data_IF_837278869345
#
_entry.id   IF_837278869345
#
_cell.length_a   1.000
_cell.length_b   1.000
_cell.length_c   1.000
_cell.angle_alpha   90.00
_cell.angle_beta   90.00
_cell.angle_gamma   90.00
#
_symmetry.space_group_name_H-M   'P 1'
#
loop_
_entity.id
_entity.type
_entity.pdbx_description
1 polymer ?
#
# COMPACT_ATOMS: atom_id res chain seq x y z
N UNK A 1 13.97 -28.25 -15.06
CA UNK A 1 13.60 -27.31 -15.51
C UNK A 1 14.08 -26.61 -14.84
N UNK A 2 13.88 -25.44 -16.48
CA UNK A 2 15.23 -23.69 -16.19
C UNK A 2 14.03 -23.10 -15.47
N UNK A 3 14.76 -22.09 -14.73
CA UNK A 3 13.61 -21.00 -13.97
C UNK A 3 14.07 -19.71 -14.68
N UNK A 4 13.12 -18.81 -16.35
CA UNK A 4 13.78 -17.65 -16.29
C UNK A 4 12.54 -16.34 -15.73
N UNK A 5 13.72 -15.59 -15.05
CA UNK A 5 13.35 -14.19 -14.31
C UNK A 5 13.52 -13.28 -15.59
N UNK A 6 12.56 -12.78 -15.56
CA UNK A 6 12.36 -11.65 -16.55
C UNK A 6 12.07 -10.21 -15.44
N UNK A 7 12.98 -9.14 -16.24
CA UNK A 7 12.32 -7.80 -15.45
C UNK A 7 13.27 -7.69 -14.03
N UNK A 8 14.31 -7.62 -13.64
CA UNK A 8 15.26 -7.28 -13.27
C UNK A 8 14.84 -5.97 -11.96
N UNK A 9 14.70 -4.79 -12.71
CA UNK A 9 14.46 -3.41 -12.15
C UNK A 9 13.52 -3.58 -10.61
N UNK A 10 12.18 -4.61 -11.01
CA UNK A 10 10.75 -5.15 -10.12
C UNK A 10 10.84 -5.83 -9.11
N UNK A 11 11.99 -6.05 -8.99
CA UNK A 11 12.21 -7.06 -8.06
C UNK A 11 13.17 -8.69 -8.41
N UNK A 12 12.89 -8.75 -9.47
CA UNK A 12 13.45 -9.95 -9.92
C UNK A 12 14.45 -10.51 -9.63
N UNK A 13 15.67 -9.56 -9.61
CA UNK A 13 17.34 -9.75 -8.87
C UNK A 13 16.65 -10.70 -7.42
N UNK A 14 16.26 -10.24 -6.72
CA UNK A 14 15.70 -11.03 -5.46
C UNK A 14 15.12 -12.06 -5.64
N UNK A 15 13.91 -12.02 -6.54
CA UNK A 15 13.23 -13.73 -6.68
C UNK A 15 14.34 -14.05 -7.18
N UNK A 16 15.19 -14.70 -8.57
CA UNK A 16 16.05 -14.82 -8.97
C UNK A 16 17.66 -15.98 -7.89
N UNK A 17 17.55 -14.83 -7.17
CA UNK A 17 18.79 -15.45 -5.88
C UNK A 17 17.65 -16.36 -4.56
N UNK A 18 16.84 -16.05 -4.61
CA UNK A 18 15.83 -16.96 -3.92
C UNK A 18 15.62 -17.98 -4.39
N UNK A 19 15.41 -18.27 -5.59
CA UNK A 19 15.37 -19.70 -6.13
C UNK A 19 16.41 -20.12 -6.45
N UNK A 20 18.05 -19.47 -7.13
CA UNK A 20 18.77 -20.41 -6.69
C UNK A 20 19.36 -20.63 -5.12
N UNK A 21 19.31 -20.20 -4.16
CA UNK A 21 19.37 -20.65 -2.81
C UNK A 21 18.66 -21.03 -2.74
N UNK A 22 17.56 -22.17 -3.33
CA UNK A 22 16.99 -23.10 -2.97
C UNK A 22 17.15 -24.33 -3.89
N UNK A 23 18.41 -24.14 -4.60
CA UNK A 23 19.35 -24.95 -5.44
C UNK A 23 18.15 -25.09 -6.84
N UNK A 24 17.41 -24.17 -7.44
CA UNK A 24 16.64 -24.07 -8.80
C UNK A 24 18.00 -23.59 -9.61
N UNK A 25 17.86 -24.08 -10.80
CA UNK A 25 18.46 -23.56 -12.28
C UNK A 25 17.56 -22.45 -12.67
N UNK A 26 18.47 -21.05 -12.54
CA UNK A 26 17.92 -19.78 -12.39
C UNK A 26 18.50 -18.93 -13.54
N UNK A 27 17.96 -18.84 -14.52
CA UNK A 27 18.33 -17.63 -15.93
C UNK A 27 17.68 -16.45 -15.57
N UNK A 28 18.20 -15.26 -15.86
CA UNK A 28 17.83 -14.16 -15.75
C UNK A 28 17.85 -13.31 -16.92
N UNK A 29 17.04 -12.36 -17.00
CA UNK A 29 16.77 -11.43 -18.21
C UNK A 29 16.32 -9.83 -17.90
N UNK A 30 17.43 -8.91 -17.98
CA UNK A 30 17.08 -7.48 -17.66
C UNK A 30 16.44 -6.97 -19.25
N UNK A 31 15.16 -6.92 -19.47
CA UNK A 31 14.44 -6.49 -20.23
C UNK A 31 14.85 -4.82 -19.88
N UNK A 32 14.98 -3.94 -19.08
CA UNK A 32 14.98 -2.75 -18.86
C UNK A 32 16.31 -1.93 -18.91
N UNK A 33 17.34 -3.32 -18.70
CA UNK A 33 18.73 -2.43 -18.54
C UNK A 33 19.34 -1.41 -17.66
N UNK A 34 18.65 -2.09 -16.43
CA UNK A 34 19.02 -1.32 -15.23
C UNK A 34 19.60 -1.74 -14.50
N UNK A 35 20.24 -3.28 -14.39
CA UNK A 35 21.09 -3.74 -13.47
C UNK A 35 22.04 -3.09 -12.98
N UNK A 36 22.48 -2.62 -11.76
CA UNK A 36 24.03 -2.33 -11.42
C UNK A 36 24.69 -3.12 -10.82
N UNK A 37 26.08 -2.85 -10.87
CA UNK A 37 27.09 -3.91 -10.62
C UNK A 37 27.01 -4.60 -9.64
N UNK A 38 26.70 -3.99 -8.37
CA UNK A 38 26.24 -4.51 -6.92
C UNK A 38 25.10 -5.70 -7.65
N UNK A 39 24.00 -5.86 -8.14
CA UNK A 39 22.81 -6.88 -8.71
C UNK A 39 23.46 -7.71 -9.08
N UNK A 40 24.30 -7.36 -10.34
CA UNK A 40 25.18 -8.18 -10.94
C UNK A 40 25.99 -9.08 -10.79
N UNK A 41 27.09 -8.52 -9.43
CA UNK A 41 28.00 -9.21 -8.75
C UNK A 41 27.39 -10.10 -8.15
N UNK A 42 25.85 -10.10 -7.44
CA UNK A 42 24.81 -10.95 -6.55
C UNK A 42 24.43 -12.10 -7.52
N UNK A 43 24.25 -11.81 -8.59
CA UNK A 43 23.63 -12.65 -9.47
C UNK A 43 24.66 -13.79 -9.95
N UNK A 44 25.97 -13.04 -10.10
CA UNK A 44 27.14 -14.21 -10.03
C UNK A 44 27.35 -14.93 -9.38
N UNK A 45 27.55 -14.30 -7.96
CA UNK A 45 27.88 -15.36 -6.77
C UNK A 45 26.51 -16.37 -6.71
N UNK A 46 25.48 -16.26 -6.82
CA UNK A 46 24.79 -17.37 -7.00
C UNK A 46 24.14 -18.32 -7.98
N UNK A 47 25.55 -17.93 -8.79
CA UNK A 47 25.13 -18.75 -10.18
C UNK A 47 24.11 -18.44 -11.06
N UNK A 48 23.31 -17.46 -11.30
CA UNK A 48 22.39 -16.96 -11.67
C UNK A 48 22.86 -16.49 -12.86
N UNK A 49 22.50 -17.20 -14.35
CA UNK A 49 23.24 -16.80 -15.66
C UNK A 49 22.16 -15.75 -16.00
N UNK A 50 22.67 -14.77 -16.42
CA UNK A 50 22.47 -13.75 -17.41
C UNK A 50 22.32 -14.00 -19.01
N UNK A 51 20.92 -14.17 -19.31
CA UNK A 51 20.57 -14.47 -21.04
C UNK A 51 19.83 -13.16 -21.70
N UNK A 52 19.89 -12.95 -22.88
CA UNK A 52 18.85 -12.21 -23.87
C UNK A 52 18.11 -13.50 -23.88
N UNK A 53 16.27 -12.79 -24.29
CA UNK A 53 15.24 -13.57 -25.37
C UNK A 53 15.95 -14.64 -26.50
N UNK A 54 16.95 -13.76 -27.54
CA UNK A 54 17.44 -14.67 -28.10
C UNK A 54 18.08 -15.97 -28.58
N UNK A 55 18.97 -15.97 -26.63
CA UNK A 55 19.79 -17.39 -26.40
C UNK A 55 19.08 -18.39 -26.24
N UNK A 56 17.58 -18.14 -26.04
CA UNK A 56 16.19 -18.91 -25.58
C UNK A 56 16.75 -20.37 -26.69
N UNK A 57 16.60 -20.38 -27.63
CA UNK A 57 16.79 -21.21 -28.96
C UNK A 57 17.70 -22.20 -28.58
N UNK A 58 18.95 -22.19 -27.80
CA UNK A 58 20.20 -22.63 -27.44
C UNK A 58 19.34 -23.82 -26.31
N UNK A 59 18.28 -23.54 -25.39
CA UNK A 59 18.13 -24.35 -24.59
C UNK A 59 16.74 -25.86 -25.08
N UNK A 60 16.84 -26.51 -24.72
CA UNK A 60 15.57 -27.39 -24.25
C UNK A 60 15.22 -28.40 -22.97
N UNK A 61 13.75 -28.18 -23.00
CA UNK A 61 12.78 -28.78 -22.24
C UNK A 61 12.27 -28.31 -21.15
N UNK A 62 11.88 -27.91 -20.18
CA UNK A 62 10.93 -27.39 -19.53
C UNK A 62 11.35 -26.19 -19.00
N UNK A 63 10.53 -24.98 -19.49
CA UNK A 63 11.21 -23.46 -19.06
C UNK A 63 10.15 -23.08 -18.27
N UNK A 64 10.14 -22.78 -17.32
CA UNK A 64 9.12 -21.84 -16.10
C UNK A 64 9.67 -20.25 -16.59
N UNK A 65 8.84 -19.77 -17.13
CA UNK A 65 9.05 -18.10 -16.81
C UNK A 65 8.35 -17.36 -16.07
N UNK A 66 9.23 -17.01 -14.97
CA UNK A 66 8.82 -15.65 -13.50
C UNK A 66 9.01 -14.73 -14.03
N UNK A 67 7.66 -13.77 -14.59
CA UNK A 67 7.66 -12.16 -15.06
C UNK A 67 6.40 -11.28 -14.20
N UNK A 68 6.81 -9.97 -14.18
CA UNK A 68 5.86 -9.02 -13.72
C UNK A 68 4.73 -9.26 -14.09
N UNK A 69 3.15 -8.84 -13.42
CA UNK A 69 2.08 -8.97 -13.68
C UNK A 69 2.46 -7.29 -14.86
N UNK A 70 2.63 -6.75 -14.91
CA UNK A 70 3.00 -5.27 -15.99
C UNK A 70 4.21 -5.73 -17.13
N UNK A 71 4.30 -7.02 -16.98
CA UNK A 71 5.56 -7.11 -18.07
C UNK A 71 4.91 -6.40 -20.00
N UNK A 72 5.53 -5.87 -20.12
CA UNK A 72 5.41 -5.29 -21.52
C UNK A 72 5.29 -6.54 -22.65
N UNK A 73 5.84 -7.91 -22.64
CA UNK A 73 5.96 -8.98 -23.35
C UNK A 73 4.98 -9.65 -23.39
N UNK A 74 4.38 -10.24 -24.93
CA UNK A 74 3.15 -10.86 -24.59
C UNK A 74 3.87 -12.74 -24.25
N UNK A 75 3.05 -13.81 -23.64
CA UNK A 75 3.56 -15.04 -23.31
C UNK A 75 3.81 -15.31 -25.13
N UNK A 76 3.36 -14.76 -26.04
CA UNK A 76 3.53 -15.54 -27.22
C UNK A 76 5.02 -14.71 -28.22
N UNK A 77 4.97 -13.56 -27.66
CA UNK A 77 6.71 -12.94 -28.24
C UNK A 77 7.59 -13.76 -27.47
N UNK A 78 7.47 -14.16 -26.41
CA UNK A 78 8.45 -14.86 -25.53
C UNK A 78 8.74 -16.66 -26.31
N UNK A 79 7.83 -16.79 -26.21
CA UNK A 79 7.70 -18.32 -26.99
C UNK A 79 7.97 -18.57 -28.41
N UNK A 80 8.18 -17.78 -28.48
CA UNK A 80 8.42 -17.34 -30.33
C UNK A 80 9.85 -17.57 -30.72
N UNK A 81 10.68 -16.93 -29.55
CA UNK A 81 12.27 -16.92 -29.42
C UNK A 81 13.08 -18.98 -29.42
N UNK A 82 12.08 -19.37 -29.03
CA UNK A 82 12.25 -21.00 -29.02
C UNK A 82 10.83 -21.77 -29.15
N UNK A 83 10.06 -22.01 -29.86
CA UNK A 83 8.56 -22.80 -29.88
C UNK A 83 8.87 -24.43 -29.64
N UNK A 84 10.01 -24.90 -29.29
CA UNK A 84 9.88 -25.84 -29.04
C UNK A 84 10.42 -26.35 -27.42
N UNK A 85 10.20 -25.32 -26.46
CA UNK A 85 10.40 -25.83 -25.30
C UNK A 85 8.92 -26.11 -24.60
N UNK A 86 8.92 -26.62 -23.81
CA UNK A 86 7.28 -26.48 -22.58
C UNK A 86 7.35 -25.62 -21.41
N UNK A 87 6.68 -24.68 -21.72
CA UNK A 87 6.74 -23.07 -21.27
C UNK A 87 5.42 -23.43 -20.20
N UNK A 88 6.14 -22.61 -18.79
CA UNK A 88 4.88 -22.58 -17.92
C UNK A 88 5.31 -20.82 -17.61
N UNK A 89 4.17 -20.21 -17.24
CA UNK A 89 4.27 -18.80 -16.86
C UNK A 89 3.77 -18.88 -15.76
N UNK A 90 4.66 -17.84 -14.68
CA UNK A 90 4.07 -17.35 -13.16
C UNK A 90 4.88 -15.90 -12.96
N UNK A 91 3.32 -15.30 -12.75
CA UNK A 91 4.17 -14.05 -11.87
C UNK A 91 4.52 -14.00 -10.77
N UNK A 92 5.66 -12.99 -10.83
CA UNK A 92 6.12 -12.08 -9.61
C UNK A 92 5.70 -12.36 -8.29
N UNK A 93 4.67 -12.60 -8.47
CA UNK A 93 3.51 -12.60 -7.49
C UNK A 93 3.26 -14.14 -7.05
N UNK A 94 2.70 -14.81 -7.72
CA UNK A 94 2.76 -16.58 -7.47
C UNK A 94 4.25 -16.79 -6.86
N UNK A 95 5.03 -16.40 -7.42
CA UNK A 95 6.57 -17.30 -7.35
C UNK A 95 7.12 -16.82 -6.08
N UNK A 96 6.68 -15.74 -5.40
CA UNK A 96 7.05 -15.02 -4.05
C UNK A 96 6.20 -16.13 -2.93
N UNK A 97 4.80 -16.08 -3.36
CA UNK A 97 3.52 -17.43 -2.53
C UNK A 97 4.39 -18.73 -2.25
N UNK A 98 4.92 -19.26 -3.57
CA UNK A 98 5.51 -20.56 -3.57
C UNK A 98 6.92 -20.47 -2.79
N UNK A 99 7.67 -19.11 -2.64
CA UNK A 99 8.87 -19.10 -2.54
C UNK A 99 8.37 -19.05 -0.49
N UNK A 100 7.81 -18.79 -0.10
CA UNK A 100 6.70 -18.37 1.25
C UNK A 100 6.27 -20.03 1.91
N UNK A 101 5.71 -20.99 0.91
CA UNK A 101 4.91 -21.70 1.61
C UNK A 101 5.46 -22.47 2.84
N UNK A 102 6.49 -22.30 3.69
CA UNK A 102 6.60 -22.88 4.70
C UNK A 102 6.90 -21.93 5.52
N UNK A 103 6.44 -20.77 5.57
CA UNK A 103 6.46 -19.47 6.29
C UNK A 103 4.59 -19.17 7.05
N UNK A 104 5.04 -18.82 8.32
CA UNK A 104 3.92 -18.06 8.43
C UNK A 104 3.00 -18.94 9.02
N UNK A 105 3.08 -20.17 9.73
CA UNK A 105 2.40 -21.35 10.60
C UNK A 105 1.97 -20.31 12.00
N UNK A 106 0.68 -20.12 12.00
CA UNK A 106 0.24 -19.37 13.25
C UNK A 106 0.43 -17.88 12.90
N UNK A 107 0.91 -17.13 12.36
CA UNK A 107 1.27 -15.81 11.76
C UNK A 107 -0.38 -15.14 11.30
N UNK A 108 -0.94 -14.51 11.96
CA UNK A 108 -1.69 -13.70 11.04
C UNK A 108 -1.64 -12.82 9.93
N UNK A 109 -1.79 -13.21 8.45
CA UNK A 109 -1.71 -12.69 7.23
C UNK A 109 -2.35 -11.85 6.85
N UNK A 110 -1.95 -10.42 6.40
CA UNK A 110 -3.16 -9.79 5.84
C UNK A 110 -2.33 -9.11 4.65
N UNK A 111 -2.82 -9.12 3.07
CA UNK A 111 -2.30 -8.60 2.33
C UNK A 111 -3.45 -7.17 1.96
N UNK A 112 -3.05 -5.99 1.53
CA UNK A 112 -3.72 -4.72 1.35
C UNK A 112 -3.05 -4.07 -0.03
N UNK A 113 -4.20 -4.07 -1.26
CA UNK A 113 -3.75 -3.32 -2.11
C UNK A 113 -5.47 -2.34 -2.51
N UNK A 114 -5.06 -2.12 -3.47
CA UNK A 114 -6.31 -0.88 -4.35
C UNK A 114 -5.64 0.11 -4.69
N UNK A 115 -6.63 1.31 -5.47
CA UNK A 115 -5.79 2.01 -5.93
C UNK A 115 -5.35 3.34 -4.77
N UNK A 116 -6.30 3.42 -4.33
CA UNK A 116 -5.93 4.85 -3.27
C UNK A 116 -6.55 3.85 -1.44
N UNK A 117 -5.38 4.62 -0.42
CA UNK A 117 -6.19 4.24 1.21
C UNK A 117 -5.19 3.43 1.34
N UNK A 118 -4.46 2.12 1.08
CA UNK A 118 -3.58 1.08 1.33
C UNK A 118 -2.67 1.95 2.52
N UNK A 119 -2.12 2.65 2.63
CA UNK A 119 -1.02 2.87 3.72
C UNK A 119 -1.43 3.01 4.63
N UNK A 120 -3.02 3.55 4.68
CA UNK A 120 -3.37 4.56 5.48
C UNK A 120 -4.49 3.36 6.09
N UNK A 121 -5.01 1.87 5.44
CA UNK A 121 -5.16 1.15 6.23
C UNK A 121 -4.29 -0.15 6.77
N UNK A 122 -3.39 -0.33 6.25
CA UNK A 122 -2.04 -0.77 7.11
C UNK A 122 -2.16 -0.21 8.40
N UNK A 123 -2.15 1.07 8.48
CA UNK A 123 -1.75 1.59 9.69
C UNK A 123 -2.73 1.61 10.84
N UNK A 124 -3.97 1.59 10.13
CA UNK A 124 -5.14 0.87 11.06
C UNK A 124 -5.10 0.08 11.66
N UNK A 125 -5.13 -1.10 10.74
CA UNK A 125 -4.78 -2.40 11.30
C UNK A 125 -3.34 -2.45 12.33
N UNK A 126 -2.32 -2.06 11.72
CA UNK A 126 -1.05 -1.90 12.52
C UNK A 126 -1.88 -2.21 13.91
N UNK A 127 -2.64 -0.71 14.46
CA UNK A 127 -3.19 -0.21 15.87
C UNK A 127 -4.11 -0.94 16.30
N UNK A 128 -4.57 -1.72 15.29
CA UNK A 128 -5.69 -2.74 16.06
C UNK A 128 -4.83 -4.44 16.67
N UNK A 129 -3.54 -4.63 15.65
CA UNK A 129 -3.01 -5.57 15.94
C UNK A 129 -1.66 -4.98 16.73
N UNK A 130 -1.78 -4.06 17.11
CA UNK A 130 -0.20 -3.64 18.09
C UNK A 130 0.45 -4.57 18.86
N UNK A 131 -0.97 -5.36 20.06
CA UNK A 131 -0.13 -6.73 20.97
C UNK A 131 0.62 -7.23 20.11
N UNK A 132 0.25 -7.81 19.02
CA UNK A 132 0.81 -8.79 18.18
C UNK A 132 2.18 -8.91 17.73
N UNK A 133 2.78 -7.41 17.73
CA UNK A 133 3.91 -7.37 17.39
C UNK A 133 4.09 -7.09 15.68
N UNK A 134 3.11 -6.49 14.71
CA UNK A 134 3.28 -6.59 13.67
C UNK A 134 4.44 -6.50 12.65
N UNK A 135 4.53 -7.10 11.92
CA UNK A 135 5.68 -7.07 10.72
C UNK A 135 4.96 -6.47 9.72
N UNK A 136 5.11 -5.09 9.15
CA UNK A 136 4.69 -4.71 8.22
C UNK A 136 5.79 -4.41 7.02
N UNK A 137 5.03 -4.68 5.64
CA UNK A 137 5.94 -4.00 4.41
C UNK A 137 5.03 -2.55 4.03
N UNK A 138 4.98 -1.46 4.07
CA UNK A 138 4.30 -0.49 3.66
C UNK A 138 5.35 0.26 2.69
N UNK A 139 4.43 1.46 1.72
CA UNK A 139 5.13 2.62 1.14
C UNK A 139 6.43 3.74 1.80
N UNK A 140 5.85 3.37 3.05
CA UNK A 140 6.90 4.07 4.15
C UNK A 140 8.11 3.09 4.89
N UNK A 141 8.06 2.04 4.34
CA UNK A 141 9.04 1.05 4.82
C UNK A 141 8.62 -0.08 4.99
N UNK A 142 9.92 -1.07 5.24
CA UNK A 142 9.72 -2.40 6.01
C UNK A 142 10.18 -2.07 7.94
N UNK A 143 8.71 -2.01 8.19
CA UNK A 143 8.87 -2.41 9.46
C UNK A 143 8.32 -3.35 10.88
N UNK A 144 9.20 -3.49 11.99
CA UNK A 144 8.72 -4.46 13.03
C UNK A 144 8.59 -3.80 13.93
N UNK A 145 7.07 -3.89 14.69
CA UNK A 145 6.68 -3.67 15.94
C UNK A 145 6.96 -4.61 16.99
N UNK A 146 7.88 -4.02 17.87
CA UNK A 146 8.21 -5.32 19.70
C UNK A 146 7.79 -4.35 20.93
N UNK A 147 7.00 -4.72 21.52
CA UNK A 147 6.19 -3.82 22.94
C UNK A 147 5.76 -2.48 22.51
N UNK A 148 4.74 -2.23 21.16
CA UNK A 148 4.54 -1.25 20.35
C UNK A 148 5.65 -0.68 20.01
N UNK A 149 7.01 -0.61 20.57
CA UNK A 149 7.85 0.08 19.75
C UNK A 149 8.28 0.08 18.85
N UNK A 150 8.62 1.05 17.46
CA UNK A 150 8.61 0.91 15.95
C UNK A 150 10.15 0.48 15.78
N UNK A 151 10.59 -0.98 14.87
CA UNK A 151 11.83 -1.35 14.77
C UNK A 151 11.36 -0.89 12.93
N UNK A 152 12.91 0.28 12.49
CA UNK A 152 13.00 0.53 11.04
C UNK A 152 13.53 -0.87 10.78
N UNK A 153 13.25 -1.80 9.77
CA UNK A 153 14.02 -3.17 9.18
C UNK A 153 14.69 -2.04 8.15
N UNK A 154 14.52 -1.59 7.36
CA UNK A 154 14.64 -1.28 6.08
C UNK A 154 13.62 0.31 5.29
N UNK A 155 14.48 1.41 5.10
CA UNK A 155 13.48 2.24 4.81
C UNK A 155 13.87 2.46 3.13
N UNK A 156 13.29 3.23 2.06
CA UNK A 156 12.74 3.23 1.16
C UNK A 156 13.08 2.05 0.16
N UNK A 157 11.86 0.94 0.48
CA UNK A 157 11.59 -0.07 0.09
C UNK A 157 10.09 0.34 -0.73
N UNK A 158 10.15 -0.53 -2.09
CA UNK A 158 9.16 -0.69 -2.37
C UNK A 158 8.05 -1.78 -2.61
N UNK A 159 6.46 -1.15 -2.46
CA UNK A 159 5.66 -2.38 -2.27
C UNK A 159 5.75 -3.27 -3.16
N UNK A 160 6.48 -4.32 -3.99
CA UNK A 160 6.44 -5.28 -4.13
C UNK A 160 6.79 -6.64 -4.11
N UNK A 161 6.02 -7.57 -4.13
CA UNK A 161 5.76 -8.93 -4.15
C UNK A 161 7.54 -9.35 -3.48
N UNK A 162 8.55 -9.13 -4.24
CA UNK A 162 9.46 -9.58 -3.55
C UNK A 162 10.12 -8.89 -2.14
N UNK A 163 9.91 -7.62 -1.91
CA UNK A 163 9.59 -7.23 -1.24
C UNK A 163 8.98 -7.47 0.42
N UNK A 164 8.00 -8.32 -0.16
CA UNK A 164 7.19 -9.34 1.50
C UNK A 164 8.31 -9.87 1.59
N UNK A 165 9.16 -10.70 0.80
CA UNK A 165 10.08 -11.91 1.26
C UNK A 165 11.21 -11.32 1.52
N UNK A 166 11.54 -10.56 1.21
CA UNK A 166 12.78 -9.69 1.65
C UNK A 166 12.62 -8.99 3.30
N UNK A 167 11.85 -8.59 3.68
CA UNK A 167 10.67 -7.80 4.59
C UNK A 167 10.72 -9.22 5.62
N UNK A 168 10.26 -9.95 5.48
CA UNK A 168 9.92 -11.40 6.06
C UNK A 168 11.83 -12.00 6.71
N UNK A 169 12.37 -11.66 5.59
CA UNK A 169 14.03 -12.30 5.64
C UNK A 169 14.88 -11.40 6.59
N UNK A 170 14.39 -9.82 6.59
CA UNK A 170 15.12 -8.96 7.44
C UNK A 170 14.93 -8.82 8.92
N UNK A 171 13.73 -9.34 9.14
CA UNK A 171 12.53 -9.80 10.61
C UNK A 171 13.72 -10.89 10.75
N UNK A 172 13.41 -11.80 10.65
CA UNK A 172 14.56 -13.04 10.95
C UNK A 172 15.56 -12.92 11.20
N UNK A 173 16.34 -11.76 10.51
CA UNK A 173 18.25 -11.79 10.96
C UNK A 173 17.86 -11.13 12.43
N UNK A 174 16.69 -10.19 12.46
CA UNK A 174 16.62 -9.50 13.70
C UNK A 174 16.39 -10.24 15.14
N UNK A 175 15.41 -11.79 14.34
CA UNK A 175 14.96 -12.37 15.59
C UNK A 175 16.26 -13.32 16.12
N UNK A 176 17.27 -13.76 14.96
CA UNK A 176 18.15 -14.38 14.87
C UNK A 176 19.47 -13.85 14.96
N UNK A 177 19.80 -12.63 15.90
CA UNK A 177 21.25 -12.52 15.68
C UNK A 177 21.83 -13.59 16.06
N UNK A 178 22.94 -14.04 14.73
CA UNK A 178 23.81 -14.54 15.27
C UNK A 178 24.52 -15.11 16.58
N UNK A 179 24.09 -16.04 17.11
CA UNK A 179 24.58 -16.71 18.48
C UNK A 179 25.85 -16.61 18.89
N UNK A 180 26.24 -15.73 19.45
CA UNK A 180 27.58 -16.00 20.09
C UNK A 180 28.08 -17.75 20.54
N UNK A 181 29.25 -18.55 19.52
CA UNK A 181 29.44 -19.90 19.92
C UNK A 181 30.10 -19.84 20.97
N UNK A 182 29.07 -20.22 22.10
CA UNK A 182 29.98 -21.14 23.31
C UNK A 182 29.62 -22.16 23.00
N UNK A 183 30.76 -23.31 23.02
CA UNK A 183 31.11 -24.55 23.69
C UNK A 183 30.25 -25.17 22.45
N UNK A 184 30.15 -24.61 21.22
CA UNK A 184 30.22 -25.48 19.82
C UNK A 184 28.72 -26.08 19.73
N UNK A 185 28.03 -25.76 20.67
CA UNK A 185 26.32 -26.09 20.38
C UNK A 185 25.84 -24.58 20.07
N UNK A 186 25.34 -24.65 18.51
CA UNK A 186 24.26 -23.72 18.17
C UNK A 186 22.90 -24.08 18.49
N UNK A 187 22.03 -23.61 19.44
CA UNK A 187 20.75 -23.51 19.77
C UNK A 187 20.44 -22.43 18.94
N UNK A 188 19.78 -22.69 17.90
CA UNK A 188 18.68 -22.91 17.25
C UNK A 188 17.38 -22.15 18.35
N UNK A 189 17.05 -20.76 18.96
CA UNK A 189 15.59 -20.56 19.53
C UNK A 189 15.06 -19.99 18.28
N UNK A 190 14.52 -20.77 17.77
CA UNK A 190 13.18 -20.28 16.72
C UNK A 190 12.28 -19.05 17.98
N UNK A 191 12.88 -17.79 17.54
CA UNK A 191 12.41 -16.67 18.65
C UNK A 191 11.51 -15.60 17.37
N UNK A 192 10.22 -16.35 17.33
CA UNK A 192 9.51 -15.63 16.48
C UNK A 192 8.63 -14.14 17.04
N UNK A 193 9.45 -12.95 16.99
CA UNK A 193 8.98 -11.75 17.80
C UNK A 193 7.33 -11.29 17.11
N UNK A 194 7.26 -11.91 16.29
CA UNK A 194 6.18 -11.23 15.80
C UNK A 194 4.84 -12.07 15.49
N UNK A 195 3.25 -12.03 15.65
CA UNK A 195 2.63 -12.79 15.34
C UNK A 195 1.63 -12.65 14.38
N UNK A 196 1.32 -11.50 13.57
CA UNK A 196 0.84 -10.71 12.56
C UNK A 196 1.52 -10.46 11.50
N UNK A 197 1.57 -10.10 10.18
CA UNK A 197 2.36 -9.88 9.08
C UNK A 197 1.14 -8.89 8.40
N UNK A 198 1.36 -7.71 7.66
CA UNK A 198 0.72 -6.91 6.95
C UNK A 198 1.40 -6.36 6.34
N UNK A 199 1.07 -6.77 4.50
CA UNK A 199 1.96 -6.44 3.29
C UNK A 199 0.85 -5.46 2.61
N UNK A 200 1.64 -4.17 2.26
CA UNK A 200 1.03 -3.51 1.20
C UNK A 200 1.26 -3.64 -0.08
N UNK A 201 0.79 -3.69 -1.14
CA UNK A 201 1.13 -4.50 -2.18
C UNK A 201 0.43 -3.16 -3.11
N UNK A 202 1.28 -3.19 -4.58
CA UNK A 202 0.61 -1.97 -5.69
C UNK A 202 -0.39 -3.03 -6.83
N UNK A 203 0.15 -3.97 -7.48
CA UNK A 203 -0.30 -3.91 -8.33
C UNK A 203 -0.93 -5.43 -8.02
N UNK A 204 -1.73 -5.57 -6.78
CA UNK A 204 -2.15 -6.93 -6.43
C UNK A 204 -1.26 -7.50 -5.32
N UNK A 205 -1.91 -9.17 -4.58
CA UNK A 205 -1.21 -9.53 -3.86
C UNK A 205 -0.35 -10.59 -4.17
N UNK A 206 0.44 -11.32 -3.34
CA UNK A 206 0.93 -12.43 -3.33
C UNK A 206 0.05 -13.39 -3.17
N UNK A 207 -0.98 -13.53 -2.10
CA UNK A 207 -2.02 -14.65 -2.11
C UNK A 207 -1.88 -15.43 -0.87
N UNK A 208 -0.38 -15.47 -0.15
CA UNK A 208 -0.19 -15.56 1.28
C UNK A 208 -1.00 -14.98 2.15
N UNK A 209 -1.67 -14.45 2.05
CA UNK A 209 -2.72 -13.40 3.49
C UNK A 209 -3.69 -14.64 3.70
N UNK A 210 -4.42 -14.64 4.59
CA UNK A 210 -5.29 -15.52 5.66
C UNK A 210 -6.36 -14.41 4.96
N UNK A 211 -6.44 -12.97 5.21
CA UNK A 211 -7.20 -12.17 4.71
C UNK A 211 -6.79 -11.22 3.16
N UNK A 212 -7.40 -10.88 2.32
CA UNK A 212 -6.97 -10.22 1.43
C UNK A 212 -7.67 -8.80 1.52
N UNK A 213 -7.21 -7.44 1.69
CA UNK A 213 -8.04 -6.31 1.18
C UNK A 213 -8.01 -5.93 -0.05
N UNK A 214 -8.61 -5.28 -0.44
CA UNK A 214 -9.13 -4.60 -1.95
C UNK A 214 -10.52 -3.68 -1.29
N UNK A 215 -9.13 -2.66 -1.46
CA UNK A 215 -9.56 -1.25 -0.63
C UNK A 215 -11.03 -0.06 -1.59
N UNK A 216 -10.34 -0.51 -2.83
CA UNK A 216 -11.06 0.34 -3.79
C UNK A 216 -10.17 0.69 -5.77
N UNK A 217 -11.00 0.20 -7.10
CA UNK A 217 -10.69 0.71 -7.93
C UNK A 217 -11.19 2.30 -8.35
N UNK A 218 -10.25 3.00 -7.48
CA UNK A 218 -11.16 4.20 -8.08
C UNK A 218 -10.60 4.65 -8.97
N UNK A 219 -9.73 4.22 -9.75
CA UNK A 219 -9.57 4.48 -11.44
C UNK A 219 -8.68 3.16 -11.87
N UNK A 220 -9.89 2.70 -12.96
CA UNK A 220 -8.63 1.26 -13.68
C UNK A 220 -7.56 1.70 -14.89
N UNK A 221 -6.55 2.26 -14.13
CA UNK A 221 -5.50 2.66 -15.18
C UNK A 221 -4.66 1.41 -16.27
N UNK A 222 -4.14 1.88 -17.19
CA UNK A 222 -3.75 0.84 -18.10
C UNK A 222 -2.35 0.40 -17.59
N UNK A 223 -1.91 -0.28 -17.29
CA UNK A 223 -0.51 -1.19 -17.37
C UNK A 223 0.13 -2.00 -18.21
N UNK A 224 1.41 -2.57 -18.17
CA UNK A 224 1.75 -3.11 -19.29
C UNK A 224 1.97 -2.68 -20.57
N UNK A 225 2.21 -1.67 -20.65
CA UNK A 225 1.82 -0.61 -22.05
C UNK A 225 0.20 -0.64 -22.51
N UNK A 226 -0.83 -0.57 -21.93
CA UNK A 226 -2.16 -0.74 -22.39
C UNK A 226 -2.99 -2.32 -22.85
N UNK A 227 -1.53 -3.09 -22.28
CA UNK A 227 -2.24 -4.75 -22.49
C UNK A 227 -3.31 -5.05 -21.47
N UNK A 228 -2.83 -5.01 -19.98
CA UNK A 228 -3.60 -4.89 -18.48
C UNK A 228 -3.76 -3.75 -18.32
N UNK A 229 -4.67 -3.97 -16.88
CA UNK A 229 -5.09 -2.98 -16.40
C UNK A 229 -5.07 -3.30 -14.46
N UNK A 230 -5.41 -2.17 -14.34
CA UNK A 230 -5.37 -2.28 -12.59
C UNK A 230 -6.11 -3.43 -11.69
N UNK A 231 -7.48 -3.32 -12.56
CA UNK A 231 -8.14 -4.31 -11.90
C UNK A 231 -8.19 -5.32 -12.23
N UNK A 232 -7.60 -5.78 -13.31
CA UNK A 232 -6.54 -7.10 -13.51
C UNK A 232 -5.92 -8.13 -13.00
N UNK A 233 -4.45 -6.81 -12.21
CA UNK A 233 -3.46 -6.87 -11.57
C UNK A 233 -4.37 -7.24 -10.10
N UNK A 234 -4.77 -6.61 -9.70
CA UNK A 234 -5.32 -6.71 -8.20
C UNK A 234 -6.62 -7.74 -7.87
N UNK A 235 -7.53 -8.44 -9.21
CA UNK A 235 -7.84 -9.73 -9.14
C UNK A 235 -7.16 -10.63 -8.53
N UNK A 236 -5.53 -11.06 -8.10
CA UNK A 236 -4.91 -11.47 -7.09
C UNK A 236 -5.21 -11.90 -5.99
N UNK A 237 -6.07 -11.08 -5.70
CA UNK A 237 -6.47 -10.62 -3.97
C UNK A 237 -7.60 -12.10 -4.02
N UNK A 238 -8.14 -12.69 -4.50
CA UNK A 238 -9.00 -13.88 -4.85
C UNK A 238 -8.31 -15.06 -4.67
N UNK A 239 -6.69 -14.96 -4.09
CA UNK A 239 -5.83 -16.12 -4.16
C UNK A 239 -5.77 -15.70 -2.87
N UNK A 240 -6.15 -15.07 -1.95
CA UNK A 240 -6.04 -15.02 -0.71
C UNK A 240 -7.04 -16.25 0.01
N UNK A 241 -7.02 -16.87 1.65
CA UNK A 241 -7.63 -17.30 2.00
C UNK A 241 -9.43 -16.93 2.47
N UNK A 242 -10.10 -15.61 2.53
CA UNK A 242 -10.75 -14.76 2.69
C UNK A 242 -10.54 -12.97 2.13
N UNK A 243 -11.56 -13.12 1.16
CA UNK A 243 -11.49 -11.65 0.97
C UNK A 243 -12.36 -10.64 1.43
N UNK A 244 -11.89 -9.16 1.33
CA UNK A 244 -12.33 -8.28 1.79
C UNK A 244 -12.40 -7.39 0.60
N UNK A 245 -13.24 -6.80 0.69
CA UNK A 245 -13.82 -5.73 -0.65
C UNK A 245 -15.00 -5.12 -0.77
N UNK A 246 -14.27 -3.83 -1.39
CA UNK A 246 -15.27 -2.58 -1.52
C UNK A 246 -16.75 -3.22 -2.40
N UNK A 247 -17.67 -3.57 -1.71
CA UNK A 247 -19.15 -3.69 -3.03
C UNK A 247 -18.99 -3.30 -4.25
N UNK A 248 -18.66 -1.91 -4.40
CA UNK A 248 -18.67 -0.88 -5.53
C UNK A 248 -17.41 -1.72 -6.61
N UNK A 249 -16.06 -1.91 -6.23
CA UNK A 249 -15.20 -2.49 -6.78
C UNK A 249 -16.20 -4.08 -7.20
N UNK A 250 -16.13 -4.98 -6.54
CA UNK A 250 -16.60 -6.50 -6.57
C UNK A 250 -17.76 -6.14 -7.56
N UNK A 251 -18.77 -5.67 -7.62
CA UNK A 251 -20.00 -5.56 -8.52
C UNK A 251 -19.23 -5.05 -10.23
N UNK A 252 -18.38 -3.92 -9.76
CA UNK A 252 -18.01 -3.60 -11.24
C UNK A 252 -17.17 -4.84 -12.19
N UNK A 253 -15.95 -5.19 -11.05
CA UNK A 253 -14.59 -5.90 -11.72
C UNK A 253 -15.38 -7.12 -11.53
N UNK A 254 -15.65 -7.68 -10.75
CA UNK A 254 -15.16 -9.03 -10.23
C UNK A 254 -16.27 -9.63 -9.65
N UNK A 255 -17.37 -9.36 -10.05
CA UNK A 255 -19.09 -10.17 -9.79
C UNK A 255 -18.99 -11.81 -10.41
N UNK A 256 -18.90 -12.07 -11.54
CA UNK A 256 -18.22 -13.39 -12.26
C UNK A 256 -17.02 -14.17 -11.53
N UNK A 257 -16.10 -13.60 -10.54
CA UNK A 257 -15.16 -14.25 -9.89
C UNK A 257 -15.95 -15.42 -8.56
N UNK A 258 -15.45 -16.73 -8.61
CA UNK A 258 -15.75 -17.97 -7.49
C UNK A 258 -14.92 -17.77 -7.01
N UNK A 259 -15.62 -17.48 -5.53
CA UNK A 259 -14.53 -17.46 -4.31
C UNK A 259 -15.26 -18.02 -3.44
N UNK A 260 -15.10 -18.88 -2.04
CA UNK A 260 -16.06 -19.16 -1.19
C UNK A 260 -16.17 -18.33 -0.37
N UNK A 261 -14.83 -17.13 0.09
CA UNK A 261 -14.86 -16.41 1.66
C UNK A 261 -14.81 -15.17 0.67
N UNK A 262 -15.93 -14.66 0.61
CA UNK A 262 -15.85 -13.03 -0.36
C UNK A 262 -16.82 -12.31 0.65
N UNK A 263 -16.36 -10.92 1.22
CA UNK A 263 -17.30 -10.25 2.06
C UNK A 263 -16.89 -9.07 1.32
N UNK A 264 -18.01 -8.46 1.51
CA UNK A 264 -18.30 -6.89 0.65
C UNK A 264 -18.33 -5.61 1.69
N UNK A 265 -17.85 -4.67 1.85
CA UNK A 265 -18.39 -3.16 2.49
C UNK A 265 -18.23 -2.33 1.57
N UNK A 266 -19.18 -1.33 1.99
CA UNK A 266 -19.48 -0.30 1.10
C UNK A 266 -20.14 1.21 2.36
N UNK A 267 -19.86 2.16 1.81
CA UNK A 267 -20.43 3.47 2.73
C UNK A 267 -22.03 3.46 2.19
N UNK A 268 -22.67 3.60 1.09
CA UNK A 268 -23.58 3.79 0.44
C UNK A 268 -24.48 2.94 0.00
N UNK A 269 -24.33 1.20 0.10
CA UNK A 269 -24.85 -0.12 -0.44
C UNK A 269 -25.60 -0.99 1.07
N UNK A 270 -26.32 -0.78 1.45
CA UNK A 270 -27.29 -1.81 2.44
C UNK A 270 -26.89 -3.00 2.22
N UNK A 271 -26.94 -3.67 1.63
CA UNK A 271 -26.80 -4.81 0.87
C UNK A 271 -25.45 -5.31 0.76
N UNK A 272 -24.33 -4.60 1.65
CA UNK A 272 -22.66 -5.40 0.93
C UNK A 272 -22.93 -5.91 2.57
N UNK A 273 -21.81 -6.92 3.15
CA UNK A 273 -22.22 -7.75 4.20
C UNK A 273 -21.63 -6.56 5.77
N UNK A 274 -20.94 -5.72 5.13
CA UNK A 274 -20.45 -4.55 6.06
C UNK A 274 -20.88 -3.41 5.68
N UNK A 275 -21.61 -2.57 6.53
CA UNK A 275 -22.01 -1.00 6.03
C UNK A 275 -22.03 0.13 6.53
N UNK A 276 -21.50 1.34 6.74
CA UNK A 276 -21.99 2.04 7.48
C UNK A 276 -22.99 2.71 7.61
N UNK A 277 -24.22 2.82 8.87
CA UNK A 277 -25.84 3.25 9.24
C UNK A 277 -25.67 4.61 9.41
N UNK A 278 -24.59 4.83 10.01
CA UNK A 278 -24.67 6.58 10.24
C UNK A 278 -23.27 7.01 10.69
N UNK A 279 -22.56 8.27 9.87
CA UNK A 279 -21.17 9.10 10.20
C UNK A 279 -21.51 10.35 10.63
N UNK A 280 -20.64 10.51 11.99
CA UNK A 280 -20.64 12.03 12.21
C UNK A 280 -19.14 12.27 11.95
N UNK A 281 -18.94 12.61 11.17
CA UNK A 281 -17.05 13.29 10.78
C UNK A 281 -17.06 14.26 11.94
N UNK A 282 -15.59 14.92 12.11
CA UNK A 282 -15.13 15.42 12.84
C UNK A 282 -13.63 15.36 12.70
N UNK A 283 -13.00 16.04 12.98
CA UNK A 283 -11.28 16.24 12.64
C UNK A 283 -10.86 15.96 13.49
N UNK A 284 -11.15 15.67 14.64
CA UNK A 284 -10.40 14.92 15.73
C UNK A 284 -10.87 13.18 15.70
N UNK A 285 -12.53 13.11 15.70
CA UNK A 285 -12.63 11.57 15.58
C UNK A 285 -14.06 11.33 15.36
N UNK A 286 -13.98 10.82 13.82
CA UNK A 286 -15.26 10.39 13.55
C UNK A 286 -15.86 9.54 14.19
N UNK A 287 -17.23 9.97 14.47
CA UNK A 287 -17.98 8.54 14.90
C UNK A 287 -18.57 7.83 13.80
N UNK A 288 -18.74 6.44 13.86
CA UNK A 288 -19.41 5.11 12.78
C UNK A 288 -20.05 4.03 13.27
N UNK A 289 -21.21 4.34 12.73
CA UNK A 289 -22.23 3.42 13.28
C UNK A 289 -22.07 1.94 12.04
N UNK A 290 -21.64 0.73 12.53
CA UNK A 290 -21.28 -0.21 11.58
C UNK A 290 -22.44 -1.21 11.82
N UNK A 291 -23.04 -1.75 10.41
CA UNK A 291 -23.72 -3.13 10.86
C UNK A 291 -23.13 -4.26 10.38
N UNK A 292 -23.30 -5.48 10.25
CA UNK A 292 -22.12 -6.33 9.48
C UNK A 292 -23.55 -7.67 9.52
N UNK A 293 -23.62 -7.84 8.71
CA UNK A 293 -24.19 -9.88 8.66
C UNK A 293 -23.41 -10.63 7.51
N UNK A 294 -23.97 -11.79 8.35
CA UNK A 294 -23.08 -13.10 7.32
C UNK A 294 -21.90 -12.91 7.41
N UNK A 295 -20.67 -12.21 7.53
CA UNK A 295 -19.75 -11.88 7.29
C UNK A 295 -18.57 -13.34 7.83
N UNK A 296 -18.08 -13.84 6.51
CA UNK A 296 -17.56 -15.35 6.40
C UNK A 296 -15.88 -14.91 7.07
N UNK A 297 -15.75 -15.87 8.06
CA UNK A 297 -14.25 -15.72 8.77
C UNK A 297 -13.49 -16.90 7.83
N UNK A 298 -11.80 -16.45 8.07
CA UNK A 298 -10.90 -18.02 8.43
C UNK A 298 -11.11 -19.05 8.54
N UNK A 299 -11.96 -19.47 9.52
CA UNK A 299 -12.44 -20.63 10.42
C UNK A 299 -13.34 -20.91 9.80
N UNK A 300 -14.31 -20.58 9.02
CA UNK A 300 -15.58 -20.68 8.11
C UNK A 300 -16.87 -20.45 9.32
N UNK A 301 -16.57 -19.70 10.34
CA UNK A 301 -17.55 -19.12 11.50
C UNK A 301 -18.31 -17.74 10.15
N UNK A 302 -19.61 -17.56 10.43
CA UNK A 302 -20.36 -16.36 10.01
C UNK A 302 -20.88 -15.24 11.37
N UNK A 303 -20.31 -14.34 10.94
CA UNK A 303 -20.81 -13.25 12.47
C UNK A 303 -21.35 -12.54 11.89
N UNK A 304 -22.58 -11.59 12.55
CA UNK A 304 -23.10 -10.83 12.55
C UNK A 304 -23.90 -9.85 13.70
N UNK A 305 -23.87 -8.62 13.50
CA UNK A 305 -23.82 -7.75 15.04
C UNK A 305 -23.80 -6.10 14.11
N UNK A 306 -23.26 -5.44 15.15
CA UNK A 306 -23.92 -3.99 15.11
C UNK A 306 -22.26 -3.45 16.25
N UNK A 307 -21.63 -2.19 15.73
CA UNK A 307 -20.96 -1.67 16.08
C UNK A 307 -21.09 -0.45 16.12
N UNK A 308 -20.16 0.57 17.16
CA UNK A 308 -19.74 1.81 17.09
C UNK A 308 -18.32 2.27 16.81
N UNK A 309 -17.63 2.89 16.18
CA UNK A 309 -16.05 2.85 16.26
C UNK A 309 -15.79 4.28 16.16
N UNK A 310 -14.93 4.44 16.79
CA UNK A 310 -14.81 5.94 17.29
C UNK A 310 -12.92 5.96 16.32
N UNK A 311 -12.72 7.17 15.22
CA UNK A 311 -11.24 6.94 15.07
C UNK A 311 -10.83 8.38 14.10
N UNK A 312 -9.64 8.91 13.66
CA UNK A 312 -9.16 9.78 12.56
C UNK A 312 -10.12 9.30 11.93
N UNK A 313 -11.18 9.80 10.83
CA UNK A 313 -11.53 9.40 9.75
C UNK A 313 -12.24 10.67 8.97
N UNK A 314 -11.42 11.98 8.80
CA UNK A 314 -12.08 12.69 8.69
C UNK A 314 -12.76 12.93 7.68
N UNK A 315 -13.00 12.11 6.05
CA UNK A 315 -13.06 12.18 5.37
C UNK A 315 -13.75 10.78 4.72
N UNK A 316 -14.86 10.79 3.55
CA UNK A 316 -15.53 9.75 3.53
C UNK A 316 -14.54 8.97 2.77
N UNK A 317 -13.45 8.98 1.77
CA UNK A 317 -13.05 7.80 1.98
C UNK A 317 -11.63 7.03 3.20
N UNK A 318 -11.68 8.02 4.05
CA UNK A 318 -11.12 7.70 5.47
C UNK A 318 -11.98 6.57 5.53
N UNK A 319 -13.63 6.70 6.02
CA UNK A 319 -14.48 6.05 6.51
C UNK A 319 -14.82 4.55 5.64
N UNK A 320 -14.27 4.39 4.23
CA UNK A 320 -14.59 3.29 3.48
C UNK A 320 -13.38 2.66 3.73
N UNK A 321 -11.99 3.42 4.36
CA UNK A 321 -10.77 2.31 4.68
C UNK A 321 -11.01 1.91 6.07
N UNK A 322 -11.52 2.36 6.92
CA UNK A 322 -12.09 2.22 8.29
C UNK A 322 -12.91 0.81 8.18
N UNK A 323 -14.14 1.12 7.12
CA UNK A 323 -14.79 -0.37 6.79
C UNK A 323 -14.39 -1.56 6.29
N UNK A 324 -13.39 -1.58 5.34
CA UNK A 324 -12.64 -2.45 5.23
C UNK A 324 -11.78 -2.83 6.05
N UNK A 325 -11.04 -2.40 6.80
CA UNK A 325 -10.16 -2.84 7.72
C UNK A 325 -11.25 -3.24 9.11
N UNK A 326 -11.88 -3.07 9.46
CA UNK A 326 -13.09 -3.87 10.52
C UNK A 326 -13.48 -5.00 9.80
N UNK A 327 -13.90 -4.88 8.71
CA UNK A 327 -14.36 -6.11 7.91
C UNK A 327 -13.20 -7.32 7.77
N UNK A 328 -11.74 -6.60 7.74
CA UNK A 328 -10.32 -7.80 7.57
C UNK A 328 -10.65 -8.77 9.12
N UNK A 329 -10.42 -7.43 10.14
CA UNK A 329 -10.34 -7.42 11.62
C UNK A 329 -11.95 -8.68 12.10
N UNK A 330 -12.98 -8.77 11.09
CA UNK A 330 -13.91 -9.67 11.74
C UNK A 330 -13.66 -10.61 10.48
N UNK A 331 -13.22 -10.97 9.48
CA UNK A 331 -12.66 -11.76 9.07
C UNK A 331 -11.87 -12.86 9.91
N UNK A 332 -10.28 -12.15 10.33
CA UNK A 332 -9.60 -12.46 11.40
C UNK A 332 -10.04 -12.98 12.53
N UNK A 333 -11.53 -13.04 12.81
CA UNK A 333 -11.78 -13.49 14.04
C UNK A 333 -11.42 -12.12 14.98
N UNK A 334 -10.83 -11.17 15.06
CA UNK A 334 -10.26 -10.40 15.96
C UNK A 334 -11.49 -9.88 17.35
N UNK A 335 -11.39 -9.87 18.11
CA UNK A 335 -12.19 -9.93 18.84
C UNK A 335 -13.02 -8.27 18.85
N UNK A 336 -14.05 -8.09 19.05
CA UNK A 336 -14.94 -6.41 17.99
C UNK A 336 -14.74 -5.70 19.28
N UNK A 337 -14.25 -6.09 20.59
CA UNK A 337 -14.05 -4.76 21.82
C UNK A 337 -12.55 -4.50 21.42
N UNK A 338 -11.76 -4.98 21.34
CA UNK A 338 -10.34 -5.13 20.80
C UNK A 338 -10.51 -4.05 19.66
N UNK A 339 -11.11 -4.50 18.26
CA UNK A 339 -11.33 -3.65 17.18
C UNK A 339 -11.83 -2.77 17.52
N UNK A 340 -12.54 -1.64 18.58
CA UNK A 340 -13.20 -0.91 18.92
C UNK A 340 -12.10 0.15 19.99
N UNK A 341 -11.68 -0.86 20.82
CA UNK A 341 -10.51 -0.12 21.75
C UNK A 341 -9.39 0.70 21.20
N UNK A 342 -8.99 -0.56 19.75
CA UNK A 342 -7.49 -0.33 19.25
C UNK A 342 -7.62 0.97 18.37
N UNK A 343 -8.25 0.97 16.80
CA UNK A 343 -8.96 2.11 16.16
C UNK A 343 -9.12 3.54 16.57
N UNK A 344 -9.47 3.99 17.65
CA UNK A 344 -9.53 5.04 18.33
C UNK A 344 -7.77 5.34 18.38
N UNK A 345 -6.82 4.43 18.65
CA UNK A 345 -5.88 5.29 18.79
C UNK A 345 -5.18 5.69 17.31
N UNK A 346 -5.45 5.02 16.22
CA UNK A 346 -5.42 5.98 14.69
C UNK A 346 -5.32 7.09 14.88
N UNK A 347 -3.97 8.07 14.44
CA UNK A 347 -4.09 8.96 14.54
C UNK A 347 -3.96 10.18 13.23
N UNK A 348 -3.82 9.29 12.01
CA UNK A 348 -3.18 9.47 10.67
C UNK A 348 -1.53 9.15 10.96
N UNK A 349 -1.17 9.40 9.82
CA UNK A 349 0.23 8.97 8.99
C UNK A 349 0.92 10.39 8.57
N UNK A 350 2.08 10.59 9.33
CA UNK A 350 2.57 11.63 8.99
C UNK A 350 2.97 11.96 7.29
N UNK A 351 2.67 12.87 6.50
CA UNK A 351 2.73 12.98 5.41
C UNK A 351 0.83 12.55 4.62
N UNK A 352 0.09 11.90 5.16
CA UNK A 352 -1.03 11.97 4.51
C UNK A 352 -2.31 11.62 5.14
N UNK A 353 -2.86 12.76 5.40
CA UNK A 353 -3.53 13.39 6.40
C UNK A 353 -3.59 13.13 7.60
N UNK A 354 -2.63 14.18 7.83
CA UNK A 354 -2.17 14.14 9.31
C UNK A 354 -2.36 14.99 9.98
N UNK A 355 -2.80 14.98 11.20
CA UNK A 355 -3.26 16.04 11.89
C UNK A 355 -2.01 16.55 13.60
N UNK A 356 -1.84 17.65 13.83
CA UNK A 356 -1.28 18.34 14.81
C UNK A 356 -1.83 19.39 15.46
N UNK A 357 -1.83 19.29 16.96
CA UNK A 357 -2.19 20.61 17.36
C UNK A 357 -1.15 21.17 18.45
N UNK A 358 -1.04 22.51 17.77
CA UNK A 358 -0.23 23.73 17.81
C UNK A 358 -0.83 24.87 18.40
N UNK A 359 -0.52 25.05 19.90
CA UNK A 359 -0.96 26.23 20.53
C UNK A 359 -2.61 26.08 20.50
N UNK A 360 -3.56 27.03 19.91
CA UNK A 360 -4.97 26.78 19.96
C UNK A 360 -5.25 26.07 18.19
N UNK A 361 -4.10 26.66 17.44
CA UNK A 361 -4.36 26.04 16.00
C UNK A 361 -4.45 24.47 15.62
N UNK A 362 -5.08 23.84 14.92
CA UNK A 362 -5.38 22.40 14.33
C UNK A 362 -4.50 22.76 13.06
N UNK A 363 -3.59 21.58 12.53
CA UNK A 363 -2.83 21.87 11.46
C UNK A 363 -3.02 20.16 11.10
N UNK A 364 -3.42 19.97 10.07
CA UNK A 364 -3.88 19.33 8.97
C UNK A 364 -2.95 19.19 7.80
N UNK A 365 -1.91 18.05 8.21
CA UNK A 365 -0.84 18.02 6.81
C UNK A 365 -1.75 16.96 5.45
N UNK A 366 -1.19 17.17 4.19
CA UNK A 366 -1.55 17.04 2.99
C UNK A 366 -0.38 16.88 2.66
N UNK A 367 1.20 15.76 2.75
CA UNK A 367 2.10 15.86 2.00
C UNK A 367 2.48 14.62 1.22
N UNK A 368 2.30 14.81 -0.07
CA UNK A 368 2.59 13.26 -0.51
C UNK A 368 2.79 13.65 -2.00
N UNK A 369 3.90 12.91 -2.85
CA UNK A 369 4.23 12.96 -4.48
C UNK A 369 2.95 12.63 -5.12
N UNK A 370 2.02 11.64 -4.69
CA UNK A 370 0.89 11.36 -5.65
C UNK A 370 -0.47 11.90 -5.14
N UNK A 371 -0.51 13.82 -4.95
CA UNK A 371 -1.15 14.45 -4.65
C UNK A 371 -1.72 14.44 -6.28
N UNK A 372 -2.68 14.50 -6.74
CA UNK A 372 -3.68 15.03 -7.92
C UNK A 372 -4.46 15.94 -7.99
N UNK A 373 -5.19 16.56 -8.29
CA UNK A 373 -6.13 17.96 -8.10
C UNK A 373 -7.66 17.17 -7.42
N UNK A 374 -7.80 16.10 -7.98
CA UNK A 374 -8.87 15.32 -7.28
C UNK A 374 -8.88 14.92 -5.66
N UNK A 375 -7.41 14.52 -4.84
CA UNK A 375 -6.90 14.18 -3.61
C UNK A 375 -6.99 15.97 -3.37
N UNK A 376 -6.45 16.62 -3.75
CA UNK A 376 -6.21 18.03 -3.18
C UNK A 376 -7.84 18.56 -3.35
N UNK A 377 -8.89 18.24 -4.38
CA UNK A 377 -10.41 18.48 -4.05
C UNK A 377 -10.53 18.04 -2.37
N UNK A 378 -10.90 16.44 -2.65
CA UNK A 378 -10.84 16.23 -1.30
C UNK A 378 -10.57 16.16 -0.29
N UNK A 379 -9.50 16.48 0.24
CA UNK A 379 -9.18 17.16 1.05
C UNK A 379 -9.37 18.25 2.08
N UNK A 380 -9.63 19.40 0.77
CA UNK A 380 -10.10 20.85 0.71
C UNK A 380 -11.99 20.54 1.63
N UNK A 381 -12.46 19.37 1.05
CA UNK A 381 -14.14 19.47 1.50
C UNK A 381 -13.75 19.05 2.30
N UNK A 382 -13.11 18.52 3.40
CA UNK A 382 -13.10 17.75 4.69
C UNK A 382 -13.33 18.97 5.64
N UNK A 383 -12.75 20.50 5.08
CA UNK A 383 -13.21 21.49 5.56
C UNK A 383 -13.63 22.56 5.46
N UNK A 384 -14.88 22.22 4.38
CA UNK A 384 -15.27 22.95 3.58
C UNK A 384 -16.58 23.91 4.50
N UNK A 385 -16.83 23.09 5.69
CA UNK A 385 -18.08 23.23 6.18
C UNK A 385 -17.33 23.94 7.58
N UNK A 386 -16.22 24.15 8.07
CA UNK A 386 -15.32 24.72 8.77
C UNK A 386 -15.00 26.00 8.83
N UNK A 387 -15.27 26.97 9.55
CA UNK A 387 -14.75 28.16 9.49
C UNK A 387 -13.57 28.36 10.27
N UNK A 388 -12.51 29.35 10.11
CA UNK A 388 -11.41 29.72 10.63
C UNK A 388 -10.24 28.84 9.72
N UNK A 389 -10.26 28.37 8.67
CA UNK A 389 -8.90 27.30 8.03
C UNK A 389 -8.57 28.29 6.88
N UNK A 390 -6.89 28.82 7.85
CA UNK A 390 -6.06 28.79 6.30
C UNK A 390 -5.91 27.69 5.27
N UNK A 391 -6.05 27.55 3.58
CA UNK A 391 -5.77 26.94 2.67
C UNK A 391 -4.67 27.05 2.21
N UNK A 392 -3.69 26.17 2.26
CA UNK A 392 -2.15 26.13 1.52
C UNK A 392 -1.87 25.28 0.69
N UNK A 393 -1.60 25.50 -0.32
CA UNK A 393 -1.44 24.69 -1.55
C UNK A 393 -0.02 24.92 -2.51
N UNK A 394 0.54 24.05 -2.53
CA UNK A 394 1.94 23.94 -2.98
C UNK A 394 2.29 22.95 -3.89
N UNK A 395 3.71 22.86 -3.60
CA UNK A 395 4.57 21.26 -4.42
C UNK A 395 5.52 21.61 -5.52
N UNK A 396 6.41 20.82 -5.64
CA UNK A 396 7.53 20.58 -6.65
C UNK A 396 6.91 19.57 -7.78
N UNK A 397 7.53 19.95 -8.83
CA UNK A 397 6.70 19.31 -10.28
C UNK A 397 8.32 17.97 -10.49
N UNK A 398 7.67 17.21 -11.54
CA UNK A 398 8.58 16.00 -11.46
C UNK A 398 8.68 14.59 -10.70
N UNK A 399 8.06 14.81 -9.62
CA UNK A 399 7.95 13.84 -8.46
C UNK A 399 7.35 12.42 -8.87
N UNK A 400 6.49 12.46 -9.51
CA UNK A 400 5.86 11.43 -10.05
C UNK A 400 4.86 11.48 -11.75
N UNK A 401 4.97 10.46 -12.47
CA UNK A 401 4.68 10.68 -14.25
C UNK A 401 2.87 11.50 -13.73
N UNK A 402 2.75 11.51 -13.10
CA UNK A 402 1.10 12.05 -13.13
C UNK A 402 1.54 13.23 -12.46
N UNK A 403 1.03 14.15 -13.43
CA UNK A 403 1.23 16.25 -13.17
C UNK A 403 -0.27 16.52 -12.85
N UNK A 404 -0.14 17.72 -11.96
CA UNK A 404 -1.40 18.15 -11.47
C UNK A 404 -1.82 18.75 -12.62
N UNK A 405 -3.48 18.55 -12.85
CA UNK A 405 -4.37 19.67 -13.57
C UNK A 405 -4.78 20.37 -13.45
N UNK A 406 -3.68 22.05 -13.36
CA UNK A 406 -3.61 23.31 -12.97
C UNK A 406 -4.81 24.14 -13.26
N UNK A 407 -5.28 23.75 -14.58
CA UNK A 407 -6.47 24.51 -15.04
C UNK A 407 -7.91 23.98 -13.81
N UNK A 408 -8.34 22.87 -13.88
CA UNK A 408 -8.98 22.14 -13.59
C UNK A 408 -8.92 22.84 -11.75
N UNK A 409 -7.74 22.70 -11.35
CA UNK A 409 -7.18 22.57 -10.09
C UNK A 409 -7.98 24.17 -9.42
N UNK A 410 -7.39 25.37 -10.33
CA UNK A 410 -7.56 26.65 -10.30
C UNK A 410 -9.60 27.13 -10.40
N UNK A 411 -9.64 26.35 -11.62
CA UNK A 411 -11.20 26.27 -11.49
C UNK A 411 -11.99 26.12 -10.20
N UNK A 412 -11.43 24.80 -9.48
CA UNK A 412 -12.13 24.32 -8.39
C UNK A 412 -11.52 25.70 -6.88
N UNK A 413 -10.16 26.27 -7.29
CA UNK A 413 -10.10 27.20 -6.13
C UNK A 413 -10.46 28.39 -5.83
N UNK A 414 -10.68 28.64 -7.36
CA UNK A 414 -11.78 30.17 -7.50
C UNK A 414 -13.25 29.99 -6.84
N UNK A 415 -13.56 28.76 -6.67
CA UNK A 415 -15.03 29.09 -6.31
C UNK A 415 -15.38 28.90 -4.30
N UNK A 416 -14.03 28.28 -4.19
CA UNK A 416 -14.45 28.67 -2.64
C UNK A 416 -13.97 30.17 -1.76
N UNK A 417 -14.47 30.20 -0.84
CA UNK A 417 -14.34 31.27 0.25
C UNK A 417 -13.63 31.70 0.89
N UNK A 418 -12.54 30.44 1.21
CA UNK A 418 -11.30 30.35 2.30
C UNK A 418 -10.43 31.39 1.56
N UNK A 419 -9.35 31.53 2.73
CA UNK A 419 -7.87 32.19 2.42
C UNK A 419 -7.20 31.46 1.83
N UNK A 420 -6.58 31.26 0.80
CA UNK A 420 -5.45 30.71 0.00
C UNK A 420 -4.33 31.03 -0.30
N UNK A 421 -2.83 29.96 0.49
CA UNK A 421 -1.74 30.55 0.50
C UNK A 421 -1.24 29.54 -0.66
N UNK A 422 -0.43 30.41 -1.37
CA UNK A 422 0.42 29.85 -2.77
C UNK A 422 1.74 29.37 -1.94
N UNK A 423 2.03 28.07 -2.31
CA UNK A 423 3.80 27.96 -2.18
C UNK A 423 4.29 26.99 -3.00
N UNK A 424 5.51 26.92 -3.62
CA UNK A 424 6.33 26.10 -4.56
C UNK A 424 6.09 26.40 -5.63
N UNK A 425 7.09 25.43 -6.33
CA UNK A 425 6.56 25.27 -7.77
C UNK A 425 5.28 25.54 -8.79
N UNK A 426 4.26 24.58 -7.73
CA UNK A 426 2.92 24.15 -8.43
C UNK A 426 2.17 25.75 -7.74
N UNK A 427 2.17 26.19 -6.77
CA UNK A 427 1.80 27.50 -6.21
C UNK A 427 2.39 28.53 -6.81
N UNK A 428 3.51 28.81 -7.15
CA UNK A 428 3.46 29.58 -8.40
C UNK A 428 2.93 29.80 -9.85
N UNK A 429 2.69 28.81 -10.54
CA UNK A 429 2.30 28.59 -11.43
C UNK A 429 0.60 28.79 -11.47
N UNK A 430 0.01 28.38 -10.04
CA UNK A 430 -1.41 28.53 -10.42
C UNK A 430 -1.71 29.77 -9.81
N UNK A 431 -0.49 30.69 -9.45
CA UNK A 431 -1.19 32.13 -9.00
C UNK A 431 -1.58 32.96 -9.87
N UNK A 432 -1.02 32.29 -11.74
CA UNK A 432 -1.27 33.26 -12.78
C UNK A 432 -2.64 32.81 -13.35
N UNK A 433 -3.46 31.57 -12.69
CA UNK A 433 -4.61 31.15 -13.15
C UNK A 433 -5.98 31.45 -12.23
N UNK A 434 -5.54 32.07 -10.90
CA UNK A 434 -5.95 31.74 -9.98
C UNK A 434 -7.05 33.68 -10.40
N UNK A 435 -8.27 33.75 -10.32
CA UNK A 435 -9.19 35.22 -10.37
C UNK A 435 -9.15 35.85 -9.11
N UNK A 436 -9.06 35.22 -7.95
CA UNK A 436 -9.24 35.47 -6.50
C UNK A 436 -7.97 35.96 -5.99
N UNK A 437 -8.07 36.73 -5.03
CA UNK A 437 -6.69 37.42 -3.70
C UNK A 437 -6.18 35.86 -2.91
N UNK A 438 -5.03 35.74 -3.55
CA UNK A 438 -4.11 34.63 -2.88
C UNK A 438 -2.93 35.57 -2.89
N UNK A 439 -2.14 34.55 -1.72
CA UNK A 439 -0.72 34.80 -0.62
C UNK A 439 0.05 34.21 -1.28
N UNK A 440 1.04 34.38 -1.79
CA UNK A 440 2.52 33.86 -1.71
C UNK A 440 3.04 33.45 -0.74
N UNK A 441 3.50 32.30 -0.55
CA UNK A 441 4.85 32.87 0.88
C UNK A 441 5.86 31.25 0.27
N UNK A 442 7.27 31.61 0.18
CA UNK A 442 8.12 30.79 0.15
C UNK A 442 8.62 29.19 1.48
N UNK A 443 8.56 30.27 2.25
CA UNK A 443 8.81 29.55 3.77
C UNK A 443 7.26 28.59 3.74
N UNK A 444 7.66 27.16 4.48
CA UNK A 444 6.56 26.60 4.95
C UNK A 444 6.37 27.17 6.39
N UNK A 445 7.78 27.52 7.13
CA UNK A 445 7.47 27.83 8.41
C UNK A 445 6.74 28.93 8.39
N UNK A 446 6.62 29.74 7.94
CA UNK A 446 6.12 31.23 8.21
C UNK A 446 4.46 30.98 7.63
N UNK A 447 4.60 30.03 6.72
CA UNK A 447 2.65 29.80 6.77
C UNK A 447 2.13 29.13 8.08
N UNK A 448 3.27 28.35 8.60
CA UNK A 448 2.61 27.80 10.00
C UNK A 448 2.95 28.50 11.27
N UNK A 449 3.76 29.62 11.42
CA UNK A 449 3.67 30.80 11.77
C UNK A 449 2.44 31.81 11.82
N UNK A 450 2.33 32.20 10.50
CA UNK A 450 1.00 32.87 10.24
C UNK A 450 -0.46 32.40 10.81
N UNK A 451 -0.65 30.54 10.68
CA UNK A 451 -1.54 29.99 11.00
C UNK A 451 -1.68 30.60 12.43
N UNK A 452 -0.82 29.90 13.37
CA UNK A 452 -0.68 30.14 15.07
C UNK A 452 -0.79 31.43 15.35
N UNK A 453 -0.16 32.10 14.93
CA UNK A 453 -0.07 33.81 15.33
C UNK A 453 -1.49 34.30 15.30
N UNK A 454 -2.12 33.61 14.38
CA UNK A 454 -3.62 34.57 13.63
C UNK A 454 -4.84 33.98 14.74
N UNK A 455 -4.19 32.59 15.09
CA UNK A 455 -5.12 31.46 15.82
C UNK A 455 -6.33 31.07 15.06
N UNK A 456 -5.54 30.92 13.72
CA UNK A 456 -6.60 29.86 12.34
C UNK A 456 -5.35 28.29 12.79
N UNK A 457 -7.13 27.69 11.91
CA UNK A 457 -6.11 26.28 11.54
C UNK A 457 -5.85 26.89 10.40
N UNK A 458 -5.26 25.19 9.71
CA UNK A 458 -4.22 25.43 8.55
C UNK A 458 -4.79 24.09 8.13
N UNK A 459 -4.56 24.21 6.55
CA UNK A 459 -4.61 23.14 5.94
C UNK A 459 -4.00 22.72 4.67
N UNK A 460 -2.76 22.24 5.05
CA UNK A 460 -1.42 22.10 3.87
C UNK A 460 -1.27 21.04 3.74
N UNK A 461 -1.37 21.46 2.32
CA UNK A 461 -1.58 20.54 1.25
C UNK A 461 -0.35 20.65 0.25
N UNK A 462 0.28 19.82 -0.02
CA UNK A 462 2.24 19.96 -0.57
C UNK A 462 2.46 18.94 -1.28
N UNK A 463 2.50 18.70 -2.81
CA UNK A 463 2.72 17.66 -3.42
C UNK A 463 4.72 17.44 -3.48
N UNK A 464 5.09 17.13 -2.39
CA UNK A 464 6.09 16.02 -2.71
C UNK A 464 6.58 14.92 -1.51
N UNK A 465 8.18 14.58 -1.50
CA UNK A 465 8.43 13.43 -0.64
C UNK A 465 7.98 14.17 1.12
N UNK A 466 7.56 13.61 2.05
CA UNK A 466 7.12 14.03 3.37
C UNK A 466 8.64 14.33 3.96
N UNK A 467 9.69 13.72 3.86
CA UNK A 467 10.96 13.40 4.74
C UNK A 467 11.61 14.15 3.64
N UNK A 468 11.64 14.83 2.43
CA UNK A 468 12.05 15.76 2.03
C UNK A 468 11.65 17.51 2.54
N UNK A 469 10.14 17.57 2.91
CA UNK A 469 9.74 18.60 3.19
C UNK A 469 9.78 18.52 4.43
N UNK A 470 9.66 17.67 5.52
CA UNK A 470 10.20 17.81 6.56
C UNK A 470 11.55 18.34 7.04
N UNK A 471 12.56 18.19 6.14
CA UNK A 471 13.98 18.73 6.46
C UNK A 471 13.72 20.08 5.73
N UNK A 472 12.89 20.63 5.00
CA UNK A 472 12.79 22.42 5.00
C UNK A 472 11.82 22.87 6.14
#
# INVERSE_FOLDING_TARGET
MNNLVIDLTHGGVKIAISLAKKGRNVLANDIYNTLDDIDHKMLVIYNVELIELEDLKDFKGDMNVIYPIHLPLSHDEITSHNPNLNYTFQTHHEIVKDLLNDWGEGIKKIEVTGVKGKTTSVFMLKEILIDENPLILSSLGALLYEDRREIVLKKNISITPANIKDTIDLAYKIANPICKISDGTVERTDFRKYDSAIFESSLGVSGIGDVGLLLNIAEDYPIARGRSCASEAKKQVFRCGCVCIEKEAFDEFYSDVKHDKVNTFSMNDSSSDLHACDVKYDLNQTVIKIEYDNVKTVNDNLQSGNMTVKTFAPGPHHVSNVLGVVLTCISLEIPIEKIIEKIQNYKGIPGRTNRKNIGNSIIIEEINPGLNTRAIQESINMIDDLDDYYISIGGDYGITCEEIDEEKLAGFLNTLDHDIILTGDVGHSLKSKLTKKTRFIESHTDIYDMAINNDKNLLFIYRSDYHEVSKR
#
